data_IF_810019349734
#
_entry.id   IF_810019349734
#
_cell.length_a   1.000
_cell.length_b   1.000
_cell.length_c   1.000
_cell.angle_alpha   90.00
_cell.angle_beta   90.00
_cell.angle_gamma   90.00
#
_symmetry.space_group_name_H-M   'P 1'
#
loop_
_entity.id
_entity.type
_entity.pdbx_description
1 polymer ?
#
# COMPACT_ATOMS: atom_id res chain seq x y z
N UNK A 1 3.19 -5.32 -1.88
CA UNK A 1 3.00 -6.35 -2.27
C UNK A 1 1.55 -6.75 -1.47
N UNK A 2 0.61 -7.89 -2.27
CA UNK A 2 -0.55 -7.99 -2.22
C UNK A 2 -0.89 -8.28 -0.30
N UNK A 3 -0.06 -8.98 0.06
CA UNK A 3 0.14 -9.58 1.37
C UNK A 3 0.03 -8.11 2.38
N UNK A 4 0.35 -7.13 2.39
CA UNK A 4 0.39 -6.51 3.33
C UNK A 4 -0.62 -5.75 3.87
N UNK A 5 -1.77 -5.31 3.23
CA UNK A 5 -3.28 -5.42 3.83
C UNK A 5 -4.06 -6.04 5.05
N UNK A 6 -3.60 -7.49 4.60
CA UNK A 6 -4.40 -8.40 5.61
C UNK A 6 -4.48 -8.09 7.19
N UNK A 7 -3.34 -7.30 7.90
CA UNK A 7 -2.85 -7.02 8.73
C UNK A 7 -3.96 -6.17 9.65
N UNK A 8 -5.08 -4.95 8.54
CA UNK A 8 -6.32 -4.49 8.77
C UNK A 8 -7.12 -5.03 8.39
N UNK A 9 -7.82 -6.32 8.53
CA UNK A 9 -8.67 -6.87 7.92
C UNK A 9 -9.23 -7.19 9.19
N UNK A 10 -10.27 -7.31 9.83
CA UNK A 10 -10.80 -7.56 10.82
C UNK A 10 -12.05 -7.85 10.44
N UNK A 11 -12.68 -9.88 10.90
CA UNK A 11 -14.23 -10.32 10.87
C UNK A 11 -15.15 -9.52 11.27
N UNK A 12 -16.68 -9.26 10.73
CA UNK A 12 -17.66 -8.87 11.45
C UNK A 12 -18.22 -9.77 12.48
N UNK A 13 -17.83 -10.54 12.51
CA UNK A 13 -17.98 -11.62 13.72
C UNK A 13 -16.93 -11.81 14.96
N UNK A 14 -16.14 -10.03 14.70
CA UNK A 14 -15.14 -10.29 16.06
C UNK A 14 -15.66 -8.94 16.71
N UNK A 15 -15.72 -9.47 18.17
CA UNK A 15 -15.11 -8.61 19.39
C UNK A 15 -14.94 -7.51 19.61
N UNK A 16 -15.03 -6.00 20.24
CA UNK A 16 -14.30 -4.88 20.70
C UNK A 16 -12.70 -5.57 21.09
N UNK A 17 -12.87 -6.21 21.66
CA UNK A 17 -11.55 -7.06 22.44
C UNK A 17 -10.48 -7.38 21.57
N UNK A 18 -11.26 -8.09 20.16
CA UNK A 18 -10.44 -8.76 19.14
C UNK A 18 -9.74 -6.85 18.30
N UNK A 19 -10.68 -6.62 18.31
CA UNK A 19 -10.37 -4.74 17.61
C UNK A 19 -9.10 -4.40 18.06
N UNK A 20 -9.01 -4.42 19.59
CA UNK A 20 -8.49 -3.72 20.50
C UNK A 20 -6.87 -4.45 20.15
N UNK A 21 -6.80 -6.03 20.28
CA UNK A 21 -5.38 -6.63 19.61
C UNK A 21 -5.21 -6.43 18.33
N UNK A 22 -5.93 -6.34 17.74
CA UNK A 22 -5.78 -5.86 15.95
C UNK A 22 -4.70 -4.40 16.66
N UNK A 23 -5.50 -3.90 16.58
CA UNK A 23 -4.66 -2.20 16.69
C UNK A 23 -3.68 -2.27 17.42
N UNK A 24 -3.22 -3.35 18.33
CA UNK A 24 -1.85 -2.66 19.16
C UNK A 24 -1.22 -3.70 18.57
N UNK A 25 -1.39 -4.60 17.75
CA UNK A 25 -0.46 -5.33 16.91
C UNK A 25 0.32 -4.27 15.91
N UNK A 26 -0.79 -3.78 15.66
CA UNK A 26 -0.39 -1.97 14.34
C UNK A 26 0.06 -0.34 15.01
N UNK A 27 0.50 -0.82 15.86
CA UNK A 27 0.69 0.44 16.65
C UNK A 27 1.62 1.16 16.04
N UNK A 28 2.47 0.58 15.52
CA UNK A 28 3.71 1.37 14.70
C UNK A 28 3.46 1.73 13.51
N UNK A 29 2.33 2.21 13.56
CA UNK A 29 1.79 2.15 12.16
C UNK A 29 0.80 3.17 12.20
N UNK A 30 -0.84 2.46 11.15
CA UNK A 30 -1.96 3.12 11.17
C UNK A 30 -2.76 2.59 11.87
N UNK A 31 -3.70 3.27 12.96
CA UNK A 31 -4.62 2.43 13.79
C UNK A 31 -6.31 2.49 13.39
N UNK A 32 -6.15 1.33 12.51
CA UNK A 32 -7.51 1.59 11.81
C UNK A 32 -7.50 0.27 10.83
N UNK A 33 -9.01 -0.45 11.14
CA UNK A 33 -9.21 -1.84 10.87
C UNK A 33 -10.40 -1.58 9.71
N UNK A 34 -10.57 -2.20 8.95
CA UNK A 34 -11.55 -2.59 7.96
C UNK A 34 -12.01 -4.18 8.07
N UNK A 35 -13.48 -3.60 8.62
CA UNK A 35 -14.20 -4.63 9.03
C UNK A 35 -14.93 -5.40 7.89
N UNK A 36 -14.90 -6.75 7.51
CA UNK A 36 -15.22 -7.26 6.13
C UNK A 36 -16.08 -8.62 6.77
N UNK A 37 -17.23 -9.00 5.68
CA UNK A 37 -17.45 -10.26 6.39
C UNK A 37 -16.92 -11.62 5.65
N UNK A 38 -17.47 -12.91 5.66
CA UNK A 38 -17.36 -13.86 4.95
C UNK A 38 -16.66 -14.36 3.74
N UNK A 39 -17.06 -13.07 3.15
CA UNK A 39 -16.28 -13.42 1.55
C UNK A 39 -15.74 -11.99 1.41
N UNK A 40 -14.83 -11.33 2.59
CA UNK A 40 -14.24 -10.02 1.90
C UNK A 40 -14.88 -8.75 1.70
N UNK A 41 -15.91 -8.83 1.61
CA UNK A 41 -16.65 -7.92 1.07
C UNK A 41 -16.85 -6.51 2.44
N UNK A 42 -15.81 -5.61 1.91
CA UNK A 42 -16.09 -4.45 3.37
C UNK A 42 -17.18 -3.76 3.81
N UNK A 43 -17.60 -4.04 4.93
CA UNK A 43 -18.67 -3.54 5.85
C UNK A 43 -18.76 -2.20 6.61
N UNK A 44 -17.51 -2.09 7.14
CA UNK A 44 -16.76 -0.61 7.69
C UNK A 44 -15.45 -0.25 8.45
N UNK A 45 -15.51 0.69 8.42
CA UNK A 45 -14.18 0.67 9.15
C UNK A 45 -14.32 1.44 10.81
N UNK A 46 -13.31 1.23 11.76
CA UNK A 46 -12.91 0.96 12.97
C UNK A 46 -11.20 1.62 13.05
N UNK A 47 -11.41 2.58 14.15
CA UNK A 47 -10.27 3.18 14.67
C UNK A 47 -10.20 3.13 16.38
N UNK A 48 -9.20 3.05 16.93
CA UNK A 48 -8.70 2.60 18.24
C UNK A 48 -10.12 4.46 18.77
N UNK A 49 -9.95 5.51 18.43
CA UNK A 49 -10.64 6.36 18.92
C UNK A 49 -12.49 5.80 18.90
N UNK A 50 -12.94 4.96 18.04
CA UNK A 50 -13.93 4.36 18.13
C UNK A 50 -14.39 3.47 19.06
N UNK A 51 -13.54 2.43 19.43
CA UNK A 51 -13.23 2.04 20.26
C UNK A 51 -13.17 2.59 21.86
N UNK A 52 -12.85 3.40 21.65
CA UNK A 52 -12.60 4.04 23.44
C UNK A 52 -14.34 5.16 22.93
N UNK A 53 -14.77 6.01 21.78
CA UNK A 53 -15.93 6.22 22.63
C UNK A 53 -17.43 5.30 22.52
N UNK A 54 -17.01 4.34 22.22
CA UNK A 54 -17.84 2.95 22.29
C UNK A 54 -17.96 2.80 23.39
N UNK A 55 -16.87 2.07 24.79
CA UNK A 55 -16.49 2.04 26.13
C UNK A 55 -17.22 3.28 26.41
N UNK A 56 -17.06 4.59 26.08
CA UNK A 56 -17.19 5.66 27.41
C UNK A 56 -18.79 5.67 27.08
N UNK A 57 -19.90 5.03 26.12
CA UNK A 57 -21.00 4.41 25.77
C UNK A 57 -21.34 3.80 26.30
N UNK A 58 -20.79 2.69 27.28
CA UNK A 58 -21.10 1.59 27.93
C UNK A 58 -21.30 0.79 27.08
N UNK A 59 -20.40 0.29 25.66
CA UNK A 59 -20.29 -1.20 25.37
C UNK A 59 -19.04 -1.63 26.04
N UNK A 60 -19.28 -2.79 26.02
CA UNK A 60 -18.44 -4.28 26.84
C UNK A 60 -17.38 -4.58 25.35
N UNK A 61 -16.03 -4.99 26.29
CA UNK A 61 -15.06 -5.34 25.16
C UNK A 61 -15.80 -6.84 24.36
N UNK A 62 -16.95 -6.83 25.02
CA UNK A 62 -17.27 -8.72 24.47
C UNK A 62 -17.93 -8.19 23.49
N UNK A 63 -18.86 -7.21 23.29
CA UNK A 63 -20.01 -6.89 22.18
C UNK A 63 -19.02 -6.79 20.60
N UNK A 64 -20.08 -7.02 19.98
CA UNK A 64 -19.39 -7.09 18.55
C UNK A 64 -18.59 -5.86 17.84
N UNK A 65 -18.45 -5.74 16.55
CA UNK A 65 -17.32 -4.73 16.66
C UNK A 65 -18.73 -3.90 16.19
N UNK A 66 -19.52 -4.41 15.37
CA UNK A 66 -20.68 -3.60 14.49
C UNK A 66 -21.20 -2.68 15.00
N UNK A 67 -21.49 -2.83 16.56
CA UNK A 67 -22.09 -1.82 17.41
C UNK A 67 -21.40 -0.19 17.36
N UNK A 68 -19.75 -0.78 16.91
CA UNK A 68 -18.87 1.10 16.90
C UNK A 68 -18.06 0.92 15.99
N UNK A 69 -18.49 0.29 14.66
CA UNK A 69 -17.82 0.38 13.41
C UNK A 69 -18.97 1.89 12.20
N UNK A 70 -17.99 2.63 11.76
CA UNK A 70 -18.28 3.47 10.81
C UNK A 70 -18.42 2.81 9.64
N UNK A 71 -20.01 2.82 9.09
CA UNK A 71 -20.64 2.08 7.99
C UNK A 71 -20.62 3.40 7.10
N UNK A 72 -20.51 4.38 6.81
CA UNK A 72 -19.71 5.39 5.69
C UNK A 72 -18.33 5.86 5.55
N UNK A 73 -17.39 4.82 5.28
CA UNK A 73 -16.58 5.01 4.89
C UNK A 73 -16.14 5.49 3.39
N UNK A 74 -14.67 5.64 3.33
CA UNK A 74 -13.97 6.29 2.34
C UNK A 74 -13.70 5.25 1.65
N UNK A 75 -13.61 5.03 0.08
CA UNK A 75 -12.94 4.35 -0.68
C UNK A 75 -12.70 4.73 -2.16
N UNK A 76 -11.89 3.92 -3.12
CA UNK A 76 -12.07 4.31 -3.97
C UNK A 76 -12.07 2.96 -5.22
N UNK A 77 -12.84 3.22 -6.17
CA UNK A 77 -12.96 2.01 -7.17
C UNK A 77 -12.61 1.81 -8.35
N UNK A 78 -12.70 1.03 -8.86
CA UNK A 78 -12.26 1.28 -10.85
C UNK A 78 -12.81 2.74 -11.33
N UNK A 79 -14.23 3.24 -11.47
CA UNK A 79 -14.75 3.71 -11.70
C UNK A 79 -15.25 5.32 -10.70
N UNK A 80 -14.18 5.09 -9.91
CA UNK A 80 -14.21 6.27 -8.79
C UNK A 80 -12.20 6.68 -8.94
N UNK A 81 -11.56 6.09 -9.72
CA UNK A 81 -10.22 6.35 -9.60
C UNK A 81 -9.38 7.66 -10.04
N UNK A 82 -10.48 8.83 -9.87
CA UNK A 82 -9.87 10.35 -9.68
C UNK A 82 -8.60 10.17 -8.92
N UNK A 83 -7.85 11.03 -9.17
CA UNK A 83 -6.17 11.75 -8.35
C UNK A 83 -6.93 12.83 -7.47
N UNK A 84 -7.99 13.48 -8.01
CA UNK A 84 -8.20 14.99 -6.96
C UNK A 84 -8.97 14.41 -6.04
N UNK A 85 -9.71 12.85 -5.92
CA UNK A 85 -10.30 12.41 -5.10
C UNK A 85 -9.49 12.08 -3.77
N UNK A 86 -8.72 11.35 -4.60
CA UNK A 86 -7.10 10.63 -3.65
C UNK A 86 -6.62 11.76 -3.17
N UNK A 87 -6.25 12.91 -3.33
CA UNK A 87 -5.79 14.06 -2.99
C UNK A 87 -6.82 14.52 -1.81
N UNK A 88 -7.56 14.85 -1.78
CA UNK A 88 -8.89 15.20 -1.08
C UNK A 88 -8.79 14.17 0.49
N UNK A 89 -8.61 13.22 -0.10
CA UNK A 89 -8.68 12.41 1.00
C UNK A 89 -7.67 12.43 2.03
N UNK A 90 -6.41 12.64 1.00
CA UNK A 90 -4.94 13.02 2.05
C UNK A 90 -4.84 14.33 2.48
N UNK A 91 -5.32 14.98 2.20
CA UNK A 91 -5.56 16.33 2.85
C UNK A 91 -6.71 16.63 3.69
N UNK A 92 -7.65 15.44 3.77
CA UNK A 92 -8.53 15.33 5.12
C UNK A 92 -7.57 14.20 6.20
N UNK A 93 -6.54 14.13 5.51
CA UNK A 93 -5.74 13.35 6.86
C UNK A 93 -6.33 11.84 7.01
N UNK A 94 -6.88 11.23 5.99
CA UNK A 94 -7.11 9.90 5.37
C UNK A 94 -5.72 9.45 5.54
N UNK A 95 -4.87 7.87 6.09
CA UNK A 95 -3.94 7.69 6.51
C UNK A 95 -4.26 6.25 5.09
N UNK A 96 -5.38 5.42 5.60
CA UNK A 96 -5.40 4.01 4.76
C UNK A 96 -6.81 4.37 3.84
N UNK A 97 -6.24 4.21 2.36
CA UNK A 97 -7.38 4.16 1.68
C UNK A 97 -7.63 2.91 1.03
N UNK A 98 -8.95 2.01 1.54
CA UNK A 98 -9.29 0.57 0.46
C UNK A 98 -9.72 0.97 -1.14
N UNK A 99 -9.33 0.17 -1.97
CA UNK A 99 -9.53 -0.38 -2.95
C UNK A 99 -10.32 -1.18 -3.53
N UNK A 100 -11.44 -0.89 -3.98
CA UNK A 100 -12.80 -2.10 -4.11
C UNK A 100 -12.94 -2.68 -4.78
N UNK A 101 -13.17 -3.91 -5.51
CA UNK A 101 -14.00 -4.52 -6.44
C UNK A 101 -15.16 -3.93 -6.35
N UNK A 102 -15.92 -4.42 -7.69
CA UNK A 102 -17.50 -4.38 -8.08
C UNK A 102 -18.18 -4.91 -7.12
N UNK A 103 -17.73 -5.88 -6.73
CA UNK A 103 -18.42 -6.76 -5.46
C UNK A 103 -18.32 -5.98 -3.96
N UNK A 104 -17.54 -5.06 -3.62
CA UNK A 104 -17.06 -4.07 -2.74
C UNK A 104 -16.29 -4.67 -1.70
N UNK A 105 -15.14 -6.04 -2.35
CA UNK A 105 -14.06 -6.83 -1.77
C UNK A 105 -12.89 -5.50 -1.70
N UNK A 106 -11.98 -5.83 -0.75
CA UNK A 106 -11.12 -4.96 -0.83
C UNK A 106 -10.07 -5.81 -1.46
N UNK A 107 -9.67 -5.22 -2.95
CA UNK A 107 -8.38 -5.66 -3.48
C UNK A 107 -7.00 -5.41 -2.78
N UNK A 108 -6.83 -3.79 -2.95
CA UNK A 108 -5.79 -3.33 -1.86
C UNK A 108 -6.33 -2.12 -1.17
N UNK A 109 -4.96 -1.97 -0.43
CA UNK A 109 -5.19 -0.53 0.60
C UNK A 109 -3.89 0.42 0.24
N UNK A 110 -4.25 1.71 -0.28
CA UNK A 110 -3.65 2.44 -0.32
C UNK A 110 -2.79 3.32 1.15
N UNK A 111 -1.37 3.45 1.65
CA UNK A 111 -1.02 4.13 3.18
C UNK A 111 -0.69 5.38 2.33
N UNK A 112 -1.57 5.97 2.19
CA UNK A 112 -1.48 7.52 1.65
C UNK A 112 -0.51 8.32 2.42
N UNK A 113 -0.23 8.47 3.89
CA UNK A 113 0.76 9.00 4.38
C UNK A 113 2.11 8.64 4.32
N UNK A 114 2.10 7.65 3.94
CA UNK A 114 3.38 7.12 2.90
C UNK A 114 3.48 7.13 1.19
N UNK A 115 2.39 7.72 0.80
CA UNK A 115 3.16 7.89 -0.98
C UNK A 115 2.90 9.75 -0.93
N UNK A 116 3.88 10.04 -1.55
CA UNK A 116 4.15 11.43 -1.72
C UNK A 116 3.21 11.79 -2.91
N UNK A 117 3.11 10.82 -3.99
CA UNK A 117 1.41 11.43 -4.82
C UNK A 117 1.09 9.96 -5.52
N UNK A 118 -0.56 10.41 -5.96
CA UNK A 118 -0.62 9.09 -6.41
C UNK A 118 -1.42 9.88 -8.33
N UNK A 119 -0.57 9.22 -9.06
CA UNK A 119 -0.66 9.46 -10.32
C UNK A 119 -1.06 8.39 -10.80
N UNK A 120 -2.41 8.41 -11.86
CA UNK A 120 -2.79 7.40 -12.57
C UNK A 120 -1.40 7.14 -14.05
N UNK A 121 -0.40 7.24 -13.76
CA UNK A 121 0.55 6.84 -15.19
C UNK A 121 1.24 5.70 -14.46
N UNK A 122 1.74 5.28 -15.98
CA UNK A 122 3.08 3.94 -15.89
C UNK A 122 4.51 5.08 -15.83
N UNK A 123 5.34 4.13 -15.10
CA UNK A 123 6.76 4.87 -15.47
C UNK A 123 7.47 3.57 -15.99
N UNK A 124 8.11 4.41 -16.95
CA UNK A 124 9.18 3.07 -17.58
C UNK A 124 10.50 3.52 -17.64
N UNK A 125 11.22 3.49 -16.78
CA UNK A 125 12.35 3.87 -16.67
C UNK A 125 14.15 2.89 -17.88
N UNK A 126 14.30 4.14 -18.64
CA UNK A 126 15.16 3.29 -19.61
C UNK A 126 16.61 2.73 -19.25
N UNK A 127 16.77 1.52 -19.34
CA UNK A 127 18.61 1.11 -18.61
C UNK A 127 19.23 0.18 -19.70
N UNK A 128 18.89 0.40 -20.50
CA UNK A 128 19.51 0.07 -21.45
C UNK A 128 21.13 0.55 -22.57
N UNK A 129 21.65 1.76 -21.80
CA UNK A 129 23.02 1.96 -21.76
C UNK A 129 24.08 1.40 -21.66
N UNK A 130 25.05 2.03 -22.37
CA UNK A 130 26.73 1.13 -22.36
C UNK A 130 27.11 1.93 -21.21
N UNK A 131 26.66 2.70 -20.55
CA UNK A 131 27.37 3.48 -19.37
C UNK A 131 28.82 4.14 -19.90
N UNK A 132 29.37 4.48 -21.03
CA UNK A 132 30.55 4.15 -21.47
C UNK A 132 31.33 5.37 -20.51
N UNK A 133 30.74 6.18 -20.16
CA UNK A 133 31.52 7.67 -19.08
C UNK A 133 32.02 6.71 -17.75
N UNK A 134 31.64 5.32 -17.41
CA UNK A 134 31.91 5.06 -16.29
C UNK A 134 32.79 3.78 -16.13
N UNK A 135 33.40 3.98 -17.51
CA UNK A 135 34.57 2.41 -17.69
C UNK A 135 35.76 2.53 -16.71
N UNK A 136 36.33 1.65 -16.46
CA UNK A 136 36.28 -0.01 -16.51
C UNK A 136 34.82 -0.61 -15.67
N UNK A 137 34.32 -0.32 -14.85
CA UNK A 137 33.01 -0.18 -14.15
C UNK A 137 31.80 -1.08 -14.62
N UNK A 138 31.18 -0.46 -16.04
CA UNK A 138 30.39 -0.94 -16.92
C UNK A 138 30.50 -1.70 -17.93
N UNK A 139 32.00 -2.57 -18.06
CA UNK A 139 32.22 -3.38 -18.99
C UNK A 139 31.56 -4.78 -18.65
N UNK A 140 31.32 -5.27 -16.91
CA UNK A 140 30.69 -6.52 -16.66
C UNK A 140 29.37 -6.30 -16.21
N UNK A 141 29.21 -4.92 -15.29
CA UNK A 141 27.74 -4.82 -15.15
C UNK A 141 27.50 -3.43 -15.50
N UNK A 142 25.94 -3.74 -15.60
CA UNK A 142 25.15 -2.59 -16.26
C UNK A 142 25.17 -1.76 -15.22
N UNK A 143 25.29 -0.07 -15.78
CA UNK A 143 25.31 1.32 -15.12
C UNK A 143 24.19 0.99 -14.02
N UNK A 144 22.81 0.53 -14.19
CA UNK A 144 21.43 0.52 -13.35
C UNK A 144 22.38 -0.84 -12.11
N UNK A 145 22.82 -0.96 -11.59
CA UNK A 145 23.31 -2.38 -11.64
C UNK A 145 24.30 -2.25 -10.58
N UNK A 146 25.17 -1.18 -10.73
CA UNK A 146 26.23 -0.49 -10.18
C UNK A 146 25.53 0.17 -8.70
N UNK A 147 26.35 -0.48 -7.22
CA UNK A 147 25.56 -0.01 -6.33
C UNK A 147 26.47 1.57 -5.40
N UNK A 148 25.11 2.30 -5.28
CA UNK A 148 25.43 3.78 -4.36
C UNK A 148 24.97 3.25 -2.72
N UNK A 149 26.10 2.58 -2.08
CA UNK A 149 26.14 2.11 -0.95
C UNK A 149 25.66 0.76 -0.78
N UNK A 150 24.67 0.89 -0.17
CA UNK A 150 23.95 -0.73 -0.10
C UNK A 150 23.15 -1.34 -1.39
N UNK A 151 22.53 -0.52 -1.82
CA UNK A 151 21.33 -0.32 -3.19
C UNK A 151 22.21 0.14 -4.42
N UNK A 152 21.48 -1.08 -5.63
CA UNK A 152 21.78 -0.42 -6.99
C UNK A 152 20.96 1.13 -7.29
N UNK A 153 21.38 1.50 -8.03
CA UNK A 153 21.60 2.45 -8.59
C UNK A 153 19.58 2.75 -8.99
N UNK A 154 19.39 1.69 -9.67
CA UNK A 154 17.97 1.34 -10.61
C UNK A 154 16.82 1.29 -9.13
N UNK A 155 17.29 0.53 -8.26
CA UNK A 155 17.01 0.36 -7.03
C UNK A 155 16.04 1.48 -6.18
N UNK A 156 16.92 2.95 -6.48
CA UNK A 156 16.71 3.84 -5.80
C UNK A 156 16.04 4.68 -6.63
N UNK A 157 15.72 4.62 -8.12
CA UNK A 157 14.52 4.79 -9.09
C UNK A 157 13.57 4.38 -8.76
N UNK A 158 13.71 3.16 -8.38
CA UNK A 158 12.24 2.07 -8.47
C UNK A 158 11.54 2.43 -6.82
N UNK A 159 12.30 2.50 -6.05
CA UNK A 159 11.69 3.10 -4.41
C UNK A 159 11.29 4.54 -4.96
N UNK A 160 11.61 5.49 -5.28
CA UNK A 160 11.36 6.54 -5.50
C UNK A 160 9.77 7.24 -6.41
N UNK A 161 9.79 6.02 -7.55
CA UNK A 161 8.61 5.38 -8.25
C UNK A 161 7.07 4.81 -7.59
N UNK A 162 7.71 4.11 -6.83
CA UNK A 162 6.88 3.69 -5.42
C UNK A 162 6.30 5.00 -4.76
N UNK A 163 7.41 5.19 -4.19
CA UNK A 163 6.90 6.21 -3.10
C UNK A 163 5.87 7.54 -3.12
N UNK A 164 5.96 8.19 -5.01
CA UNK A 164 4.77 8.79 -5.62
C UNK A 164 3.38 7.22 -6.16
N UNK A 165 3.83 6.24 -5.53
CA UNK A 165 2.26 5.51 -6.07
C UNK A 165 2.49 5.18 -6.97
N UNK A 166 3.47 4.84 -7.97
CA UNK A 166 3.41 4.41 -9.02
C UNK A 166 3.41 2.86 -9.34
N UNK A 167 2.37 2.12 -9.56
CA UNK A 167 2.47 0.50 -9.46
C UNK A 167 2.57 -0.22 -10.47
N UNK A 168 2.59 0.43 -12.09
CA UNK A 168 3.49 -0.26 -13.06
C UNK A 168 4.10 0.33 -13.76
N UNK A 169 5.60 -0.34 -13.36
CA UNK A 169 6.81 0.25 -13.66
C UNK A 169 7.51 -0.86 -14.53
N UNK A 170 7.86 -0.29 -15.53
CA UNK A 170 8.73 -1.52 -16.63
C UNK A 170 10.06 -0.55 -16.84
N UNK A 171 10.71 -1.49 -17.18
CA UNK A 171 12.42 -1.29 -17.61
C UNK A 171 12.62 -2.02 -18.98
N UNK A 172 13.48 -0.84 -19.63
CA UNK A 172 13.73 -1.31 -20.93
C UNK A 172 15.15 -2.08 -20.64
N UNK A 173 15.77 -3.34 -21.27
CA UNK A 173 16.49 -3.55 -21.14
C UNK A 173 17.56 -3.49 -22.41
N UNK A 174 18.80 -3.48 -22.59
CA UNK A 174 19.40 -3.53 -23.83
C UNK A 174 20.74 -4.14 -23.43
N UNK A 175 21.83 -3.63 -23.16
CA UNK A 175 23.31 -3.47 -23.16
C UNK A 175 23.30 -4.30 -21.73
N UNK A 176 23.68 -5.84 -21.71
CA UNK A 176 24.10 -6.60 -20.16
C UNK A 176 22.64 -6.65 -20.04
N UNK A 177 21.46 -7.20 -20.47
CA UNK A 177 19.58 -6.96 -19.84
C UNK A 177 19.58 -7.84 -18.91
N UNK A 178 20.11 -9.29 -19.74
CA UNK A 178 20.06 -10.36 -19.07
C UNK A 178 20.27 -10.28 -17.03
N UNK A 179 21.58 -9.51 -17.14
CA UNK A 179 21.83 -9.32 -15.66
C UNK A 179 20.37 -8.16 -14.71
N UNK A 180 19.75 -7.18 -15.66
CA UNK A 180 18.96 -6.82 -14.77
C UNK A 180 17.61 -7.32 -14.79
N UNK A 181 17.41 -8.69 -16.02
CA UNK A 181 16.55 -9.51 -15.15
C UNK A 181 16.08 -10.43 -14.36
N UNK A 182 17.48 -10.65 -14.26
CA UNK A 182 17.62 -11.51 -13.62
C UNK A 182 17.68 -10.98 -11.81
N UNK A 183 17.93 -9.62 -11.80
CA UNK A 183 17.97 -8.70 -10.58
C UNK A 183 16.54 -8.79 -9.92
N UNK A 184 16.03 -8.80 -11.45
CA UNK A 184 13.96 -8.59 -10.52
C UNK A 184 13.43 -9.66 -10.53
N UNK A 185 14.23 -11.12 -11.18
CA UNK A 185 13.17 -12.41 -10.92
C UNK A 185 13.67 -12.76 -9.30
N UNK A 186 14.32 -12.64 -8.81
CA UNK A 186 14.51 -12.48 -7.43
C UNK A 186 13.59 -12.07 -6.16
N UNK A 187 13.30 -11.13 -6.94
CA UNK A 187 12.29 -9.90 -5.90
C UNK A 187 10.77 -10.24 -6.26
N UNK A 188 10.54 -10.89 -7.12
CA UNK A 188 8.93 -11.31 -7.53
C UNK A 188 8.24 -12.02 -5.98
#
# INVERSE_FOLDING_TARGET
TMSDFVRYLLPETATIKDALVALDKNSDDVLTLFIVDRVGKMLGTLTDGDVRRGLIQGKDLADNVKVIMHTSFRFISEDSKDVKIIKEYKDRGIKLLPYLSKDGRIEKVYALNKISSILPIDAVIMAGGKGERLRPLTLSTPKPLLKVGDKCIIDYNVDALISYGMDNISVTVNYLGEQLEDHYKEKR
#
